data_IF_112293855138
#
_entry.id   IF_112293855138
#
_cell.length_a   1.000
_cell.length_b   1.000
_cell.length_c   1.000
_cell.angle_alpha   90.00
_cell.angle_beta   90.00
_cell.angle_gamma   90.00
#
_symmetry.space_group_name_H-M   'P 1'
#
loop_
_entity.id
_entity.type
_entity.pdbx_description
1 polymer ?
#
# COMPACT_ATOMS: atom_id res chain seq x y z
N UNK A 1 25.47 6.70 54.40
CA UNK A 1 23.89 5.89 53.86
C UNK A 1 23.24 6.70 52.20
N UNK A 2 24.22 6.04 51.45
CA UNK A 2 23.54 5.29 50.66
C UNK A 2 22.47 6.56 50.05
N UNK A 3 23.16 6.53 48.46
CA UNK A 3 22.74 6.60 46.99
C UNK A 3 21.39 7.62 47.00
N UNK A 4 21.63 8.23 46.06
CA UNK A 4 20.47 9.03 44.98
C UNK A 4 21.51 9.02 43.83
N UNK A 5 22.22 8.34 42.86
CA UNK A 5 22.95 8.52 41.47
C UNK A 5 22.24 7.31 40.39
N UNK A 6 21.14 7.67 40.44
CA UNK A 6 20.51 7.21 39.18
C UNK A 6 19.01 7.51 38.49
N UNK A 7 19.03 8.52 38.11
CA UNK A 7 18.32 9.20 37.17
C UNK A 7 18.21 8.47 36.02
N UNK A 8 17.24 7.29 36.03
CA UNK A 8 17.17 6.31 34.47
C UNK A 8 16.70 7.23 33.37
N UNK A 9 17.68 7.23 32.25
CA UNK A 9 16.97 7.33 31.06
C UNK A 9 15.96 6.57 31.01
N UNK A 10 14.85 7.40 31.08
CA UNK A 10 13.42 6.81 30.30
C UNK A 10 13.50 6.68 29.01
N UNK A 11 14.36 6.26 27.88
CA UNK A 11 14.47 5.66 26.67
C UNK A 11 12.84 5.29 26.26
N UNK A 12 12.08 6.23 25.98
CA UNK A 12 10.41 5.90 25.57
C UNK A 12 11.62 4.96 23.89
N UNK A 13 11.39 3.80 23.81
CA UNK A 13 11.36 3.16 23.01
C UNK A 13 9.97 2.93 22.11
N UNK A 14 9.47 3.99 21.57
CA UNK A 14 8.26 4.61 21.04
C UNK A 14 8.22 2.52 20.07
N UNK A 15 7.29 1.68 20.51
CA UNK A 15 6.94 0.65 19.66
C UNK A 15 6.13 0.83 18.74
N UNK A 16 6.43 1.39 17.52
CA UNK A 16 6.07 1.81 16.89
C UNK A 16 5.26 0.52 16.02
N UNK A 17 4.10 0.29 16.56
CA UNK A 17 3.24 -0.42 16.44
C UNK A 17 3.78 -0.88 14.88
N UNK A 18 3.46 -2.20 13.81
CA UNK A 18 3.27 -2.03 12.54
C UNK A 18 2.00 -1.31 11.98
N UNK A 19 2.00 -0.22 11.23
CA UNK A 19 1.00 0.44 11.18
C UNK A 19 0.49 -0.34 9.74
N UNK A 20 -0.18 -1.72 10.24
CA UNK A 20 -1.22 -2.69 9.33
C UNK A 20 -1.89 -1.86 8.68
N UNK A 21 -2.33 -2.81 7.59
CA UNK A 21 -3.69 -2.38 6.65
C UNK A 21 -5.10 -1.91 7.49
N UNK A 22 -5.28 -0.62 7.29
CA UNK A 22 -6.62 -0.55 8.15
C UNK A 22 -7.80 -0.65 7.01
N UNK A 23 -8.33 -1.37 7.36
CA UNK A 23 -9.82 -1.45 6.28
C UNK A 23 -11.38 -0.79 6.90
N UNK A 24 -12.06 -0.34 6.18
CA UNK A 24 -13.49 0.21 6.50
C UNK A 24 -14.98 -0.59 5.70
N UNK A 25 -16.01 -0.56 6.09
CA UNK A 25 -16.84 -0.97 5.49
C UNK A 25 -16.73 -2.44 5.17
N UNK A 26 -17.21 -2.89 4.53
CA UNK A 26 -17.16 -4.72 3.38
C UNK A 26 -15.71 -4.62 2.72
N UNK A 27 -14.60 -3.60 2.76
CA UNK A 27 -13.79 -4.03 1.98
C UNK A 27 -12.80 -5.14 3.20
N UNK A 28 -12.20 -5.97 2.51
CA UNK A 28 -11.01 -6.67 3.11
C UNK A 28 -9.87 -7.01 2.08
N UNK A 29 -9.14 -6.29 2.23
CA UNK A 29 -7.40 -6.57 2.02
C UNK A 29 -6.81 -7.90 2.69
N UNK A 30 -6.25 -8.84 1.46
CA UNK A 30 -5.77 -9.47 2.46
C UNK A 30 -3.92 -9.95 2.07
N UNK A 31 -3.73 -9.42 1.45
CA UNK A 31 -2.34 -9.11 0.81
C UNK A 31 -2.11 -8.01 0.18
N UNK A 32 -0.61 -7.18 -0.20
CA UNK A 32 -0.41 -6.62 -0.29
C UNK A 32 1.18 -6.91 -1.62
N UNK A 33 1.69 -6.71 -2.35
CA UNK A 33 2.43 -6.98 -3.14
C UNK A 33 3.45 -5.99 -4.09
N UNK A 34 4.61 -5.09 -3.59
CA UNK A 34 5.27 -5.89 -3.11
C UNK A 34 4.95 -5.71 -1.39
N UNK A 35 5.36 -6.46 -0.55
CA UNK A 35 5.04 -6.61 0.93
C UNK A 35 5.39 -5.73 1.38
N UNK A 36 5.05 -4.20 1.06
CA UNK A 36 5.03 -2.74 1.92
C UNK A 36 4.54 -2.93 3.46
N UNK A 37 3.88 -3.31 3.83
CA UNK A 37 3.47 -3.81 5.10
C UNK A 37 4.68 -4.41 6.19
N UNK A 38 4.95 -5.53 5.46
CA UNK A 38 6.38 -5.98 6.10
C UNK A 38 7.36 -5.07 5.53
N UNK A 39 7.82 -3.41 5.27
CA UNK A 39 8.54 -3.06 5.29
C UNK A 39 9.13 -3.04 3.64
N UNK A 40 8.22 -3.50 2.65
CA UNK A 40 9.20 -3.74 1.54
C UNK A 40 8.62 -2.51 0.84
N UNK A 41 10.08 -1.64 -0.15
CA UNK A 41 9.61 -0.12 -0.32
C UNK A 41 9.35 -0.15 -2.04
N UNK A 42 8.83 0.76 -2.39
CA UNK A 42 8.15 1.19 -4.04
C UNK A 42 8.62 2.73 -4.63
N UNK A 43 9.16 2.19 -6.02
CA UNK A 43 9.36 3.78 -6.18
C UNK A 43 8.34 4.06 -7.47
N UNK A 44 8.03 5.21 -7.85
CA UNK A 44 7.37 5.44 -9.20
C UNK A 44 7.58 4.41 -10.21
N UNK A 45 6.54 4.40 -11.07
CA UNK A 45 6.91 3.28 -11.78
C UNK A 45 6.56 1.97 -11.90
N UNK A 46 7.16 1.47 -10.45
CA UNK A 46 6.79 0.22 -9.94
C UNK A 46 5.00 -0.26 -9.71
N UNK A 47 4.64 -1.13 -10.45
CA UNK A 47 3.80 -2.07 -10.11
C UNK A 47 3.37 -2.18 -8.78
N UNK A 48 2.13 -2.29 -8.41
CA UNK A 48 1.47 -2.97 -7.01
C UNK A 48 0.02 -3.54 -7.34
N UNK A 49 0.39 -4.81 -6.50
CA UNK A 49 -1.11 -5.72 -6.70
C UNK A 49 -1.65 -5.65 -5.38
N UNK A 50 -2.88 -5.23 -5.24
CA UNK A 50 -3.23 -5.81 -4.07
C UNK A 50 -4.66 -6.81 -4.20
N UNK A 51 -4.50 -7.75 -2.99
CA UNK A 51 -5.57 -8.80 -3.21
C UNK A 51 -6.70 -8.72 -2.20
N UNK A 52 -8.02 -9.45 -2.26
CA UNK A 52 -9.30 -8.65 -1.78
C UNK A 52 -10.14 -9.10 -1.93
N UNK A 53 -11.61 -9.22 -1.43
CA UNK A 53 -12.78 -9.92 -1.59
C UNK A 53 -13.00 -9.00 -2.70
N UNK A 54 -13.66 -7.99 -2.82
CA UNK A 54 -13.33 -7.11 -4.15
C UNK A 54 -13.22 -5.65 -4.10
N UNK A 55 -12.78 -5.25 -5.58
CA UNK A 55 -12.59 -3.63 -5.59
C UNK A 55 -13.51 -3.03 -6.17
N UNK A 56 -14.49 -3.72 -6.50
CA UNK A 56 -15.68 -3.50 -7.93
C UNK A 56 -15.43 -3.17 -9.06
N UNK A 57 -16.36 -2.72 -10.43
CA UNK A 57 -15.76 -3.06 -11.75
C UNK A 57 -14.74 -2.65 -12.32
N UNK A 58 -13.66 -2.27 -12.90
CA UNK A 58 -12.98 -1.58 -14.13
C UNK A 58 -13.49 0.18 -14.52
N UNK A 59 -14.77 -0.22 -14.92
CA UNK A 59 -15.56 0.76 -15.21
C UNK A 59 -15.88 2.19 -14.27
N UNK A 60 -15.97 1.53 -13.14
CA UNK A 60 -16.30 2.54 -11.17
C UNK A 60 -14.30 3.04 -11.51
N UNK A 61 -13.15 2.19 -11.91
CA UNK A 61 -12.00 2.95 -11.73
C UNK A 61 -11.58 3.61 -13.19
N UNK A 62 -12.08 3.24 -14.08
CA UNK A 62 -11.71 4.60 -15.25
C UNK A 62 -12.75 5.44 -15.17
N UNK A 63 -13.68 5.37 -14.47
CA UNK A 63 -14.42 6.86 -14.42
C UNK A 63 -13.76 7.91 -13.19
N UNK A 64 -12.82 7.27 -12.15
CA UNK A 64 -12.85 7.72 -11.35
C UNK A 64 -13.58 7.40 -9.93
N UNK A 65 -14.40 6.79 -10.00
CA UNK A 65 -15.21 6.34 -8.58
C UNK A 65 -14.39 6.20 -7.94
N UNK A 66 -14.03 4.99 -8.30
CA UNK A 66 -13.29 4.04 -7.12
C UNK A 66 -11.28 4.70 -7.34
N UNK A 67 -10.95 5.21 -6.04
CA UNK A 67 -9.14 5.45 -6.25
C UNK A 67 -8.37 4.93 -5.27
N UNK A 68 -7.12 5.25 -5.82
CA UNK A 68 -6.19 5.04 -5.17
C UNK A 68 -5.13 6.22 -4.69
N UNK A 69 -5.10 7.18 -3.60
CA UNK A 69 -4.26 7.79 -3.47
C UNK A 69 -2.98 7.66 -2.96
N UNK A 70 -1.61 7.97 -3.62
CA UNK A 70 -0.53 7.96 -2.64
C UNK A 70 -0.24 9.62 -2.08
N UNK A 71 0.63 9.66 -0.80
CA UNK A 71 1.14 10.64 -0.56
C UNK A 71 1.87 10.89 -1.49
N UNK A 72 2.40 12.92 -1.30
CA UNK A 72 1.75 13.43 -1.04
C UNK A 72 0.33 14.06 -1.10
N UNK A 73 -0.42 14.77 0.67
CA UNK A 73 -1.94 15.63 0.23
C UNK A 73 -2.03 16.28 -1.04
N UNK A 74 -2.91 16.74 -1.82
CA UNK A 74 -4.01 16.14 -1.65
C UNK A 74 -4.10 14.63 -2.12
N UNK A 75 -3.31 14.08 -2.30
CA UNK A 75 -3.40 12.45 -2.43
C UNK A 75 -3.00 12.44 -4.64
N UNK A 76 -1.91 11.93 -4.86
CA UNK A 76 -1.58 11.46 -6.40
C UNK A 76 -2.63 10.56 -6.67
N UNK A 77 -3.38 10.05 -7.58
CA UNK A 77 -3.76 8.81 -7.76
C UNK A 77 -2.39 8.19 -8.78
N UNK A 78 -3.43 6.53 -8.16
CA UNK A 78 -2.10 5.55 -8.96
C UNK A 78 -2.66 5.46 -10.61
N UNK A 79 -1.38 5.34 -11.40
CA UNK A 79 -1.47 5.38 -12.39
C UNK A 79 -1.88 4.12 -13.20
N UNK A 80 -2.45 3.64 -13.97
CA UNK A 80 -2.71 2.39 -14.95
C UNK A 80 -3.29 1.59 -13.96
N UNK A 81 -4.82 2.17 -12.70
CA UNK A 81 -5.59 1.00 -12.21
C UNK A 81 -6.13 -0.28 -13.18
N UNK A 82 -6.02 -1.74 -12.74
CA UNK A 82 -6.62 -2.54 -13.80
C UNK A 82 -6.64 -3.92 -12.54
N UNK A 83 -8.14 -4.07 -12.45
CA UNK A 83 -8.67 -5.62 -11.98
C UNK A 83 -8.38 -6.68 -12.90
N UNK A 84 -6.99 -7.29 -12.82
CA UNK A 84 -6.76 -8.62 -13.31
C UNK A 84 -7.62 -9.61 -12.90
N UNK A 85 -8.13 -9.70 -11.80
CA UNK A 85 -8.91 -10.68 -10.89
C UNK A 85 -10.00 -9.75 -10.46
N UNK A 86 -11.49 -10.25 -11.17
CA UNK A 86 -12.79 -9.87 -10.11
C UNK A 86 -13.12 -10.87 -9.00
N UNK A 87 -12.81 -11.81 -8.63
CA UNK A 87 -13.19 -12.43 -7.57
C UNK A 87 -12.14 -14.03 -6.94
N UNK A 88 -12.13 -14.66 -6.06
CA UNK A 88 -11.12 -15.74 -5.48
C UNK A 88 -9.33 -16.07 -5.65
N UNK A 89 -9.21 -14.78 -4.91
CA UNK A 89 -9.50 -13.47 -4.37
C UNK A 89 -9.64 -12.27 -5.55
N UNK A 90 -10.12 -11.27 -5.40
CA UNK A 90 -9.62 -9.82 -6.45
C UNK A 90 -8.81 -9.76 -6.20
N UNK A 91 -8.35 -8.85 -7.27
CA UNK A 91 -6.91 -8.63 -7.43
C UNK A 91 -7.08 -7.04 -8.41
N UNK A 92 -6.73 -6.18 -7.82
CA UNK A 92 -6.24 -4.92 -8.31
C UNK A 92 -5.11 -4.38 -8.44
N UNK A 93 -4.45 -4.24 -9.70
CA UNK A 93 -3.15 -3.71 -9.64
C UNK A 93 -2.84 -2.47 -10.52
N UNK A 94 -1.68 -1.84 -10.24
CA UNK A 94 -1.72 -0.15 -10.15
C UNK A 94 -0.55 0.11 -10.13
N UNK A 95 0.23 1.29 -10.83
CA UNK A 95 1.31 1.43 -10.49
C UNK A 95 1.55 2.98 -9.70
N UNK A 96 2.57 2.92 -9.21
CA UNK A 96 3.07 4.09 -8.26
C UNK A 96 3.26 5.03 -8.98
N UNK A 97 2.49 6.29 -8.52
CA UNK A 97 2.64 7.54 -9.33
C UNK A 97 4.35 8.31 -9.37
N UNK A 98 4.26 8.90 -10.27
CA UNK A 98 5.58 9.95 -10.40
C UNK A 98 5.55 10.89 -9.39
N UNK A 99 6.28 11.57 -8.33
CA UNK A 99 6.17 12.14 -7.14
C UNK A 99 5.50 11.47 -5.74
N UNK A 100 5.15 10.20 -6.02
CA UNK A 100 4.80 9.38 -4.84
C UNK A 100 5.81 9.80 -3.42
N UNK A 101 5.10 10.09 -2.56
CA UNK A 101 6.25 9.95 -1.13
C UNK A 101 5.62 9.08 -0.25
N UNK A 102 6.40 8.40 0.47
CA UNK A 102 6.09 7.60 1.78
C UNK A 102 5.42 8.23 2.74
N UNK A 103 4.13 7.45 3.21
CA UNK A 103 3.31 7.72 3.87
C UNK A 103 1.97 7.22 3.76
N UNK A 104 0.70 6.89 3.67
CA UNK A 104 -0.31 6.48 3.66
C UNK A 104 -1.05 6.56 2.20
N UNK A 105 -0.81 5.58 1.87
CA UNK A 105 -1.75 5.25 0.41
C UNK A 105 -3.00 4.51 0.99
N UNK A 106 -4.41 5.57 0.35
CA UNK A 106 -5.71 5.81 1.05
C UNK A 106 -6.33 4.91 -0.45
N UNK A 107 -7.08 3.95 -0.08
CA UNK A 107 -8.03 3.33 -1.51
C UNK A 107 -9.39 3.55 -0.95
N UNK A 108 -9.91 4.15 -1.80
CA UNK A 108 -11.34 4.15 -2.04
C UNK A 108 -12.02 3.28 -3.13
N UNK A 109 -12.91 2.54 -2.53
CA UNK A 109 -13.88 1.37 -3.66
C UNK A 109 -15.66 1.92 -2.96
N UNK A 110 -16.03 2.30 -4.06
CA UNK A 110 -17.68 3.14 -3.91
C UNK A 110 -18.50 1.59 -3.17
N UNK A 111 -19.00 1.81 -3.11
CA UNK A 111 -20.54 0.98 -2.03
C UNK A 111 -19.39 0.05 -1.25
N UNK A 112 -18.28 -0.03 -1.02
CA UNK A 112 -17.63 -1.15 -0.35
C UNK A 112 -16.60 -0.50 0.71
N UNK A 113 -16.04 0.37 0.50
CA UNK A 113 -15.47 0.98 1.79
C UNK A 113 -14.37 1.47 1.44
N UNK A 114 -13.06 1.69 2.56
CA UNK A 114 -11.89 2.16 2.12
C UNK A 114 -10.78 1.49 3.23
N UNK A 115 -8.97 1.80 2.52
CA UNK A 115 -8.29 0.80 3.11
C UNK A 115 -7.14 2.15 3.09
N UNK A 116 -6.53 1.98 4.15
CA UNK A 116 -5.35 2.79 4.35
C UNK A 116 -3.88 2.06 4.38
N UNK A 117 -3.33 1.91 3.93
CA UNK A 117 -2.07 1.02 3.64
C UNK A 117 -0.77 2.05 3.85
N UNK A 118 0.35 1.55 4.78
CA UNK A 118 1.62 2.37 4.81
C UNK A 118 2.25 2.27 3.67
N UNK A 119 3.13 3.37 2.77
CA UNK A 119 3.75 3.06 2.30
C UNK A 119 5.09 3.65 2.52
N UNK A 120 6.05 3.33 1.98
CA UNK A 120 7.29 3.48 2.07
C UNK A 120 8.07 3.61 0.62
N UNK A 121 7.74 4.43 -0.14
CA UNK A 121 8.62 5.32 -1.37
C UNK A 121 10.17 5.88 -1.34
N UNK A 122 10.88 4.94 -2.17
CA UNK A 122 11.97 5.64 -2.25
C UNK A 122 12.75 5.63 -3.80
N UNK A 123 13.88 6.62 -3.98
CA UNK A 123 14.31 6.84 -5.36
C UNK A 123 15.38 6.28 -5.90
N UNK A 124 15.50 5.26 -4.84
CA UNK A 124 16.64 3.93 -5.38
C UNK A 124 16.53 2.63 -5.21
N UNK A 125 16.94 1.79 -6.18
CA UNK A 125 16.25 0.01 -5.96
C UNK A 125 17.17 -0.40 -4.81
N UNK A 126 17.20 -1.24 -3.75
CA UNK A 126 17.62 -1.80 -2.64
C UNK A 126 18.68 -2.84 -4.09
N UNK A 127 19.93 -2.70 -3.71
CA UNK A 127 20.62 -3.56 -5.34
C UNK A 127 20.66 -5.06 -4.45
N UNK A 128 19.66 -5.65 -4.05
CA UNK A 128 19.56 -6.83 -3.80
C UNK A 128 18.42 -7.29 -3.87
N UNK A 129 18.05 -8.29 -4.02
CA UNK A 129 16.21 -9.02 -4.33
C UNK A 129 15.86 -9.60 -2.83
N UNK A 130 15.08 -9.15 -2.27
CA UNK A 130 14.59 -9.40 -0.99
C UNK A 130 13.09 -10.03 -1.12
N UNK A 131 12.82 -11.36 -0.55
CA UNK A 131 11.74 -12.15 -0.72
C UNK A 131 10.90 -11.09 -0.08
N UNK A 132 9.95 -11.52 -1.20
CA UNK A 132 8.24 -10.63 -0.36
C UNK A 132 8.41 -9.18 -1.24
N UNK A 133 9.97 -8.31 -1.50
CA UNK A 133 9.69 -7.60 -2.30
C UNK A 133 9.51 -7.26 -3.57
N UNK A 134 9.48 -8.41 -4.32
CA UNK A 134 8.89 -8.65 -5.69
C UNK A 134 8.05 -7.83 -6.33
N UNK A 135 8.40 -6.98 -6.87
CA UNK A 135 7.46 -6.41 -7.92
C UNK A 135 6.84 -7.35 -8.86
N UNK A 136 5.38 -7.62 -8.53
CA UNK A 136 4.62 -8.37 -9.36
C UNK A 136 4.56 -7.66 -10.81
N UNK A 137 4.71 -9.04 -12.19
CA UNK A 137 4.81 -8.53 -13.12
C UNK A 137 3.48 -7.61 -13.51
N UNK A 138 3.75 -7.17 -14.71
CA UNK A 138 2.71 -6.22 -15.18
C UNK A 138 1.32 -7.06 -15.57
N UNK A 139 0.14 -6.98 -15.85
CA UNK A 139 -1.29 -6.86 -16.35
C UNK A 139 -0.63 -7.25 -17.99
N UNK A 140 -1.22 -8.70 -18.20
CA UNK A 140 -0.99 -8.91 -19.36
C UNK A 140 -2.47 -8.69 -19.95
N UNK A 141 -2.23 -7.97 -21.76
CA UNK A 141 -3.43 -7.77 -22.07
C UNK A 141 -4.18 -9.00 -22.70
N UNK A 142 -5.64 -8.39 -22.85
CA UNK A 142 -6.27 -9.43 -22.94
C UNK A 142 -5.98 -9.93 -24.66
N UNK A 143 -5.98 -11.77 -24.51
CA UNK A 143 -5.55 -12.13 -25.56
C UNK A 143 -7.09 -12.41 -27.21
#
# INVERSE_FOLDING_TARGET
MKKAFWLVLLALAACTAPQGIRTTGNLRIQSVQPDVVSGCTVQAGDWMALKGNTFGTQAEWDSGANHALFPPEPGLPAESPEITQAENPATLMFRVPQGAQSGILRLHVEGVGNAEIPVNVQTLAPQMAVPGCEVPAPPQPPE
#
